data_IF_738863602601
#
_entry.id   IF_738863602601
#
_cell.length_a   1.000
_cell.length_b   1.000
_cell.length_c   1.000
_cell.angle_alpha   90.00
_cell.angle_beta   90.00
_cell.angle_gamma   90.00
#
_symmetry.space_group_name_H-M   'P 1'
#
loop_
_entity.id
_entity.type
_entity.pdbx_description
1 polymer ?
#
# COMPACT_ATOMS: atom_id res chain seq x y z
N UNK A 1 -12.89 -17.19 -9.93
CA UNK A 1 -11.56 -16.93 -10.22
C UNK A 1 -11.24 -15.73 -9.56
N UNK A 2 -10.32 -15.27 -9.59
CA UNK A 2 -9.08 -14.43 -8.88
C UNK A 2 -9.26 -13.06 -10.13
N UNK A 3 -9.29 -13.22 -11.08
CA UNK A 3 -9.81 -12.12 -11.88
C UNK A 3 -10.73 -11.59 -11.53
N UNK A 4 -11.82 -11.99 -11.20
CA UNK A 4 -13.24 -10.87 -10.51
C UNK A 4 -12.68 -10.74 -9.09
N UNK A 5 -12.36 -11.23 -8.39
CA UNK A 5 -12.01 -10.81 -6.84
C UNK A 5 -11.14 -9.90 -7.17
N UNK A 6 -9.92 -9.49 -8.12
CA UNK A 6 -9.14 -8.84 -7.90
C UNK A 6 -9.85 -7.10 -8.45
N UNK A 7 -10.77 -7.60 -9.03
CA UNK A 7 -11.16 -6.51 -9.66
C UNK A 7 -12.19 -6.15 -8.99
N UNK A 8 -13.12 -6.72 -8.19
CA UNK A 8 -13.54 -5.85 -6.72
C UNK A 8 -12.57 -4.98 -5.63
N UNK A 9 -11.53 -5.93 -5.95
CA UNK A 9 -10.69 -5.10 -4.41
C UNK A 9 -10.01 -4.08 -5.15
N UNK A 10 -9.69 -3.74 -6.43
CA UNK A 10 -9.45 -2.55 -6.95
C UNK A 10 -10.22 -2.19 -7.00
N UNK A 11 -11.72 -2.28 -7.06
CA UNK A 11 -13.20 -1.04 -7.47
C UNK A 11 -12.83 -0.44 -5.74
N UNK A 12 -12.76 -1.02 -4.68
CA UNK A 12 -13.30 -0.95 -3.14
C UNK A 12 -11.66 0.00 -2.98
N UNK A 13 -10.78 -0.53 -3.13
CA UNK A 13 -9.36 0.25 -2.16
C UNK A 13 -9.78 1.72 -3.70
N UNK A 14 -10.27 2.13 -4.75
CA UNK A 14 -10.25 3.05 -5.97
C UNK A 14 -11.41 3.82 -4.88
N UNK A 15 -12.70 3.40 -4.15
CA UNK A 15 -13.09 3.87 -3.34
C UNK A 15 -12.88 4.67 -2.31
N UNK A 16 -12.00 3.52 -1.31
CA UNK A 16 -11.49 4.43 -0.33
C UNK A 16 -10.16 5.04 -0.45
N UNK A 17 -9.48 4.97 -1.68
CA UNK A 17 -8.44 6.79 -1.69
C UNK A 17 -9.68 7.49 -2.68
N UNK A 18 -10.47 7.57 -2.57
CA UNK A 18 -11.37 8.36 -3.64
C UNK A 18 -10.92 9.24 -4.80
N UNK A 19 -9.63 8.26 -5.48
CA UNK A 19 -9.76 8.47 -7.13
C UNK A 19 -9.18 6.85 -7.44
N UNK A 20 -9.10 6.50 -8.82
CA UNK A 20 -8.99 5.63 -9.74
C UNK A 20 -7.66 5.07 -9.24
N UNK A 21 -7.56 3.84 -8.60
CA UNK A 21 -6.25 2.82 -8.56
C UNK A 21 -5.91 1.90 -9.31
N UNK A 22 -4.45 1.42 -9.28
CA UNK A 22 -3.86 0.55 -10.54
C UNK A 22 -3.36 0.00 -9.44
N UNK A 23 -4.00 -1.87 -9.63
CA UNK A 23 -3.44 -2.90 -8.87
C UNK A 23 -2.63 -3.75 -9.51
N UNK A 24 -1.59 -4.07 -9.05
CA UNK A 24 -0.82 -5.17 -9.54
C UNK A 24 -0.70 -6.12 -8.72
N UNK A 25 -0.85 -7.78 -9.10
CA UNK A 25 -0.94 -8.47 -8.13
C UNK A 25 0.82 -9.15 -8.19
N UNK A 26 1.64 -9.81 -7.61
CA UNK A 26 2.75 -10.35 -7.05
C UNK A 26 2.51 -11.70 -6.54
N UNK A 27 2.39 -12.92 -7.50
CA UNK A 27 2.18 -13.80 -7.43
C UNK A 27 3.52 -14.94 -7.57
N UNK A 28 4.82 -14.86 -6.91
CA UNK A 28 5.59 -15.63 -6.95
C UNK A 28 5.66 -16.36 -5.81
N UNK A 29 6.55 -17.73 -5.57
CA UNK A 29 6.63 -18.30 -4.36
C UNK A 29 7.12 -17.72 -3.38
N UNK A 30 7.57 -16.47 -3.46
CA UNK A 30 8.07 -15.62 -2.30
C UNK A 30 6.86 -14.47 -1.84
N UNK A 31 5.81 -13.94 -3.15
CA UNK A 31 4.77 -13.51 -1.85
C UNK A 31 4.07 -14.46 -1.18
N UNK A 32 3.57 -15.23 -2.51
CA UNK A 32 2.68 -16.06 -1.51
C UNK A 32 2.50 -17.07 -0.85
N UNK A 33 4.19 -17.47 -0.25
CA UNK A 33 4.27 -18.52 0.79
C UNK A 33 4.71 -17.16 1.78
N UNK A 34 4.61 -15.95 1.59
CA UNK A 34 4.83 -14.89 3.14
C UNK A 34 3.75 -14.69 3.28
N UNK A 35 2.37 -14.01 2.37
CA UNK A 35 1.19 -14.14 2.33
C UNK A 35 0.12 -15.09 3.39
N UNK A 36 0.61 -16.04 2.76
CA UNK A 36 0.00 -17.36 3.56
C UNK A 36 0.48 -17.82 5.13
N UNK A 37 1.58 -17.19 5.66
CA UNK A 37 2.46 -17.32 6.56
C UNK A 37 1.15 -17.14 8.05
N UNK A 38 1.29 -18.36 9.09
CA UNK A 38 -0.01 -18.14 10.33
C UNK A 38 0.13 -16.89 11.00
N UNK A 39 1.62 -16.99 11.02
CA UNK A 39 1.70 -15.47 11.92
C UNK A 39 2.07 -14.16 11.14
N UNK A 40 1.58 -14.03 10.31
CA UNK A 40 1.80 -12.84 9.15
C UNK A 40 1.10 -11.44 9.77
N UNK A 41 -0.49 -11.92 10.36
CA UNK A 41 -0.79 -10.74 11.28
C UNK A 41 0.05 -9.69 12.27
N UNK A 42 1.30 -11.05 12.74
CA UNK A 42 2.13 -10.56 13.78
C UNK A 42 3.21 -9.78 12.91
N UNK A 43 4.30 -10.43 11.80
CA UNK A 43 5.20 -10.16 11.37
C UNK A 43 5.08 -8.82 10.69
N UNK A 44 3.95 -8.75 9.96
CA UNK A 44 3.52 -7.75 8.63
C UNK A 44 3.06 -6.57 9.16
N UNK A 45 2.78 -6.39 10.60
CA UNK A 45 2.51 -5.35 11.24
C UNK A 45 2.92 -4.86 12.14
N UNK A 46 4.13 -4.38 12.39
CA UNK A 46 4.97 -3.70 12.85
C UNK A 46 5.60 -1.82 12.52
N UNK A 47 5.29 -2.10 10.94
CA UNK A 47 5.52 -1.37 10.56
C UNK A 47 6.95 -1.19 9.61
N UNK A 48 7.00 -0.41 8.52
CA UNK A 48 8.12 -0.66 7.27
C UNK A 48 9.32 -0.67 7.97
N UNK A 49 9.92 -1.54 7.00
CA UNK A 49 11.76 -1.56 7.32
C UNK A 49 12.20 -0.48 7.09
N UNK A 50 11.72 0.57 6.69
CA UNK A 50 12.24 1.55 5.80
C UNK A 50 11.58 3.09 6.14
N UNK A 51 12.07 3.92 7.15
CA UNK A 51 10.98 4.73 7.67
C UNK A 51 10.43 5.29 6.56
N UNK A 52 10.65 6.46 5.74
CA UNK A 52 10.76 7.27 4.85
C UNK A 52 9.89 6.56 3.60
N UNK A 53 9.88 5.38 3.41
CA UNK A 53 9.10 4.59 2.87
C UNK A 53 7.31 4.52 2.65
N UNK A 54 7.48 5.15 4.73
CA UNK A 54 5.71 5.13 4.70
C UNK A 54 4.87 5.68 3.59
N UNK A 55 4.88 6.98 3.38
CA UNK A 55 4.95 7.55 2.22
C UNK A 55 3.96 7.22 0.99
N UNK A 56 4.48 6.13 0.56
CA UNK A 56 4.81 5.13 -0.93
C UNK A 56 4.00 3.91 0.08
N UNK A 57 4.51 2.70 0.61
CA UNK A 57 3.84 1.77 1.48
C UNK A 57 2.18 1.63 2.72
N UNK A 58 2.35 3.27 3.06
CA UNK A 58 2.15 3.31 4.11
C UNK A 58 2.19 2.61 5.19
N UNK A 59 1.84 2.43 6.50
CA UNK A 59 2.61 1.80 7.96
C UNK A 59 2.28 0.51 7.77
N UNK A 60 1.33 -0.07 7.48
CA UNK A 60 0.88 -1.41 7.43
C UNK A 60 0.02 -2.06 6.05
N UNK A 61 0.59 -3.10 5.99
CA UNK A 61 -0.03 -3.54 4.74
C UNK A 61 -1.65 -3.88 5.98
N UNK A 62 -2.72 -4.22 4.11
CA UNK A 62 -3.84 -4.81 4.33
C UNK A 62 -3.70 -6.48 4.62
N UNK A 63 -3.83 -7.14 5.34
CA UNK A 63 -4.34 -8.36 5.36
C UNK A 63 -5.39 -8.99 5.70
N UNK A 64 -5.67 -9.69 4.35
CA UNK A 64 -6.70 -10.44 3.61
C UNK A 64 -7.64 -8.98 3.32
N UNK A 65 -8.93 -9.19 3.08
CA UNK A 65 -9.61 -7.95 1.88
C UNK A 65 -10.75 -7.34 2.72
N UNK A 66 -10.10 -6.99 3.95
CA UNK A 66 -11.80 -5.88 4.66
C UNK A 66 -10.42 -4.84 4.59
N UNK A 67 -11.41 -4.30 3.88
CA UNK A 67 -11.07 -2.61 3.39
C UNK A 67 -11.72 -1.82 4.32
N UNK A 68 -13.05 -1.85 5.12
CA UNK A 68 -13.30 -1.02 5.62
C UNK A 68 -12.69 -1.14 7.33
N UNK A 69 -12.55 -2.37 7.74
CA UNK A 69 -11.39 -2.13 8.66
C UNK A 69 -9.91 -1.90 8.63
N UNK A 70 -9.68 -1.91 7.65
CA UNK A 70 -8.15 -1.20 7.48
C UNK A 70 -8.42 0.49 6.90
N UNK A 71 -9.31 1.12 6.57
CA UNK A 71 -9.77 2.47 6.69
C UNK A 71 -10.11 2.79 8.13
N UNK A 72 -10.91 2.51 8.70
CA UNK A 72 -11.07 2.29 9.79
C UNK A 72 -9.68 2.70 11.33
N UNK A 73 -8.83 1.49 10.84
CA UNK A 73 -7.49 0.97 11.52
C UNK A 73 -7.13 2.76 11.24
N UNK A 74 -6.82 2.95 9.73
CA UNK A 74 -5.22 4.32 10.15
C UNK A 74 -6.36 5.74 10.17
N UNK A 75 -7.61 5.63 10.04
CA UNK A 75 -8.68 6.72 11.02
C UNK A 75 -8.23 7.03 12.08
N UNK A 76 -8.38 5.48 12.69
CA UNK A 76 -7.74 5.73 14.32
C UNK A 76 -6.45 5.99 14.38
N UNK A 77 -5.68 5.37 13.41
CA UNK A 77 -4.00 5.69 14.11
C UNK A 77 -3.86 7.68 13.75
N UNK A 78 -4.26 8.02 12.33
CA UNK A 78 -4.06 8.83 12.52
C UNK A 78 -5.04 10.18 13.22
N UNK A 79 -6.27 9.90 14.09
CA UNK A 79 -6.78 10.32 15.01
C UNK A 79 -6.03 10.30 16.69
N UNK A 80 -5.59 9.18 16.86
CA UNK A 80 -4.45 9.02 17.72
C UNK A 80 -3.23 10.10 18.20
N UNK A 81 -2.43 10.44 16.88
CA UNK A 81 -1.30 10.96 17.18
C UNK A 81 -1.39 12.41 16.07
N UNK A 82 -1.73 12.87 15.11
CA UNK A 82 -2.04 14.09 15.35
C UNK A 82 -2.08 14.95 16.23
N UNK A 83 -3.07 15.14 16.99
CA UNK A 83 -3.15 16.10 18.19
C UNK A 83 -1.64 15.87 19.09
N UNK A 84 -1.11 15.17 18.55
CA UNK A 84 1.15 15.48 19.58
C UNK A 84 1.61 16.01 17.97
N UNK A 85 1.28 16.09 16.92
CA UNK A 85 1.77 16.95 15.89
C UNK A 85 2.02 18.30 16.24
N UNK A 86 3.11 18.77 15.94
CA UNK A 86 3.75 20.42 16.46
C UNK A 86 2.71 21.67 15.51
N UNK A 87 2.09 21.03 14.25
CA UNK A 87 1.62 21.31 13.43
C UNK A 87 -0.09 20.91 13.21
N UNK A 88 -0.69 21.63 13.12
CA UNK A 88 -2.53 20.74 12.37
C UNK A 88 -1.73 19.68 11.18
N UNK A 89 -2.14 18.61 10.78
CA UNK A 89 -2.02 17.76 9.68
C UNK A 89 -3.28 17.54 9.16
N UNK A 90 -3.45 17.48 8.20
CA UNK A 90 -4.88 16.92 7.07
C UNK A 90 -4.09 15.50 6.74
N UNK A 91 -5.35 14.34 7.16
CA UNK A 91 -5.32 13.08 6.84
C UNK A 91 -4.83 12.74 5.28
N UNK A 92 -3.79 12.06 4.83
CA UNK A 92 -4.19 11.45 3.40
C UNK A 92 -5.06 10.33 3.01
N UNK A 93 -5.35 10.04 2.30
CA UNK A 93 -6.26 8.93 1.41
C UNK A 93 -5.90 7.60 2.47
N UNK A 94 -6.98 7.05 3.25
CA UNK A 94 -6.61 6.12 3.70
C UNK A 94 -6.54 4.80 3.25
N UNK A 95 -6.84 4.57 2.28
CA UNK A 95 -6.74 3.09 0.93
C UNK A 95 -5.60 2.34 1.18
N UNK A 96 -5.48 1.25 1.18
CA UNK A 96 -4.24 0.04 1.42
C UNK A 96 -3.34 0.18 0.22
N UNK A 97 -1.94 0.67 0.45
CA UNK A 97 -0.88 0.23 -0.60
C UNK A 97 -0.30 -0.90 -0.89
N UNK A 98 -0.47 -1.80 0.01
CA UNK A 98 0.01 -3.09 -0.06
C UNK A 98 -1.35 -4.08 0.93
N UNK A 99 -1.41 -5.00 -0.60
CA UNK A 99 -2.47 -6.28 0.25
C UNK A 99 -1.50 -7.21 0.15
N UNK A 100 -1.69 -8.53 1.61
CA UNK A 100 -1.14 -9.85 1.75
C UNK A 100 -2.16 -10.54 1.95
N UNK A 101 -2.78 -11.34 1.24
CA UNK A 101 -3.66 -12.01 1.08
C UNK A 101 -3.27 -13.48 0.57
N UNK A 102 -3.69 -15.13 1.17
CA UNK A 102 -3.20 -16.21 0.95
C UNK A 102 -3.51 -16.65 -0.47
N UNK A 103 -4.64 -16.38 -1.12
CA UNK A 103 -4.97 -16.92 -2.17
C UNK A 103 -4.68 -15.46 -3.62
N UNK A 104 -4.06 -14.45 -3.04
CA UNK A 104 -3.89 -13.53 -4.05
C UNK A 104 -2.07 -13.02 -4.19
N UNK A 105 -1.38 -13.66 -2.88
CA UNK A 105 0.33 -13.23 -2.58
C UNK A 105 0.45 -12.09 -2.32
N UNK A 106 0.71 -11.15 -2.47
CA UNK A 106 1.10 -9.79 -2.41
C UNK A 106 0.36 -9.03 -3.90
N UNK A 107 -0.64 -7.70 -3.45
CA UNK A 107 -0.99 -6.72 -4.30
C UNK A 107 0.20 -5.57 -4.03
N UNK A 108 0.42 -4.79 -5.07
CA UNK A 108 0.88 -3.74 -4.45
C UNK A 108 -0.24 -2.60 -5.44
N UNK A 109 -0.91 -1.23 -4.71
CA UNK A 109 -1.43 -0.11 -5.43
C UNK A 109 -0.23 0.82 -5.21
N UNK A 110 -1.12 1.84 -6.22
CA UNK A 110 -0.78 3.14 -6.96
C UNK A 110 -1.87 3.96 -7.48
N UNK A 111 -1.17 5.13 -8.03
CA UNK A 111 -1.64 5.99 -8.66
C UNK A 111 -1.82 6.00 -9.83
N UNK A 112 -0.71 4.84 -10.67
CA UNK A 112 -0.26 4.44 -11.88
C UNK A 112 0.44 3.48 -11.32
N UNK A 113 0.45 2.35 -12.94
CA UNK A 113 1.46 1.46 -12.71
C UNK A 113 2.81 1.41 -12.72
N UNK A 114 3.52 2.67 -12.50
CA UNK A 114 4.39 3.22 -12.08
C UNK A 114 4.91 3.01 -10.50
N UNK A 115 3.64 3.65 -9.95
CA UNK A 115 3.25 3.78 -8.31
C UNK A 115 3.40 2.77 -8.03
N UNK A 116 2.41 1.67 -8.68
CA UNK A 116 2.04 0.30 -7.65
C UNK A 116 3.73 -0.83 -8.07
N UNK A 117 4.36 -0.48 -8.93
CA UNK A 117 5.52 -0.87 -8.96
C UNK A 117 6.58 -0.84 -8.26
N UNK A 118 7.03 0.68 -7.64
CA UNK A 118 7.27 1.03 -6.96
C UNK A 118 7.61 0.95 -5.48
N UNK A 119 5.56 0.34 -5.29
CA UNK A 119 5.29 0.14 -3.43
C UNK A 119 5.42 -1.35 -4.21
N UNK A 120 5.79 -1.81 -4.70
CA UNK A 120 6.08 -3.60 -4.74
C UNK A 120 7.83 -4.17 -4.37
N UNK A 121 8.62 -3.34 -5.42
CA UNK A 121 9.59 -3.10 -4.88
C UNK A 121 10.36 -2.97 -3.84
N UNK A 122 9.38 -1.91 -3.13
CA UNK A 122 10.01 -1.34 -1.51
C UNK A 122 9.04 -2.53 -0.73
N UNK A 123 8.40 -2.92 -1.06
CA UNK A 123 7.66 -3.89 -0.06
C UNK A 123 7.62 -5.74 -0.27
N UNK A 124 8.60 -5.89 -1.24
CA UNK A 124 9.29 -7.04 -1.55
C UNK A 124 10.83 -6.83 -0.42
N UNK A 125 11.60 -5.91 -0.71
CA UNK A 125 12.63 -5.60 0.24
C UNK A 125 12.24 -5.85 1.24
N UNK A 126 10.92 -5.01 1.96
CA UNK A 126 10.60 -5.10 3.24
C UNK A 126 10.29 -6.89 3.87
N UNK A 127 9.78 -7.65 2.99
CA UNK A 127 9.38 -8.77 3.21
C UNK A 127 10.59 -9.93 3.77
N UNK A 128 11.68 -9.31 2.84
CA UNK A 128 13.20 -9.81 2.51
C UNK A 128 13.53 -9.74 3.82
N UNK A 129 13.26 -8.20 4.53
CA UNK A 129 13.91 -7.92 5.93
C UNK A 129 13.72 -8.25 6.94
N UNK A 130 12.09 -8.36 7.15
CA UNK A 130 11.37 -9.27 8.02
C UNK A 130 11.36 -10.71 8.22
N UNK A 131 11.62 -11.31 7.17
CA UNK A 131 11.83 -12.69 7.01
C UNK A 131 13.19 -12.87 7.98
N UNK A 132 14.23 -12.19 7.12
CA UNK A 132 15.39 -12.67 7.78
C UNK A 132 15.89 -12.03 9.17
N UNK A 133 15.49 -11.18 9.93
CA UNK A 133 15.08 -10.39 11.30
C UNK A 133 14.58 -11.72 12.01
N UNK A 134 13.30 -12.25 11.27
CA UNK A 134 12.52 -13.24 12.65
C UNK A 134 13.20 -14.16 12.69
N UNK A 135 14.02 -14.80 11.27
CA UNK A 135 14.83 -15.79 12.03
C UNK A 135 16.08 -15.60 12.79
N UNK A 136 16.28 -14.78 12.71
CA UNK A 136 17.84 -14.22 13.92
C UNK A 136 17.02 -13.81 15.53
N UNK A 137 16.51 -12.85 15.44
CA UNK A 137 16.19 -12.96 16.87
C UNK A 137 14.86 -11.70 16.90
N UNK A 138 13.90 -11.43 15.28
CA UNK A 138 12.39 -11.07 15.47
C UNK A 138 12.76 -9.61 14.66
N UNK A 139 12.08 -8.94 13.95
CA UNK A 139 12.08 -7.98 13.41
C UNK A 139 11.56 -6.77 14.05
N UNK A 140 11.80 -5.66 14.48
CA UNK A 140 10.64 -4.28 15.10
C UNK A 140 10.94 -3.31 14.56
N UNK A 141 9.73 -2.47 13.83
CA UNK A 141 9.96 -1.32 13.45
C UNK A 141 10.24 0.04 14.60
N UNK A 142 10.32 0.90 14.12
CA UNK A 142 9.64 2.32 14.62
C UNK A 142 8.95 2.29 15.73
N UNK A 143 8.28 3.14 16.50
CA UNK A 143 6.84 3.01 17.27
C UNK A 143 6.34 3.68 16.22
N UNK A 144 4.38 3.23 16.21
CA UNK A 144 3.63 3.95 15.55
C UNK A 144 3.95 5.51 15.63
N UNK A 145 4.15 6.44 16.74
CA UNK A 145 4.15 7.74 16.77
C UNK A 145 5.68 8.34 15.71
N UNK A 146 6.50 7.51 15.94
CA UNK A 146 8.04 8.06 15.00
C UNK A 146 7.71 7.76 13.41
N UNK A 147 7.07 6.96 13.25
CA UNK A 147 6.36 6.61 12.02
C UNK A 147 5.23 7.51 11.58
N UNK A 148 4.60 7.99 11.85
CA UNK A 148 3.28 9.13 12.00
C UNK A 148 3.99 10.41 11.72
N UNK A 149 4.89 10.79 12.39
CA UNK A 149 5.91 12.07 12.45
C UNK A 149 6.90 12.14 11.05
N UNK A 150 7.57 10.96 10.36
CA UNK A 150 7.58 10.91 9.10
C UNK A 150 6.69 10.93 8.16
N UNK A 151 5.78 10.29 8.16
CA UNK A 151 4.66 10.08 7.05
C UNK A 151 3.72 11.47 6.53
N UNK A 152 3.84 12.05 8.09
CA UNK A 152 3.52 13.41 8.18
C UNK A 152 4.41 14.49 8.01
N UNK A 153 5.91 14.77 7.68
CA UNK A 153 6.39 15.21 7.63
C UNK A 153 6.57 15.99 6.29
N UNK A 154 6.64 17.75 6.64
CA UNK A 154 6.13 18.39 5.18
C UNK A 154 7.49 18.28 4.10
N UNK A 155 8.76 17.93 3.97
CA UNK A 155 9.46 17.31 3.20
C UNK A 155 9.12 16.09 2.71
N UNK A 156 8.46 15.00 3.29
CA UNK A 156 7.94 14.05 2.73
C UNK A 156 6.20 14.11 1.94
N UNK A 157 6.05 15.22 2.68
CA UNK A 157 4.47 15.54 2.14
C UNK A 157 4.54 16.11 0.80
N UNK A 158 5.77 17.26 0.54
CA UNK A 158 6.05 17.52 -0.72
C UNK A 158 6.26 16.63 -1.91
N UNK A 159 7.31 15.15 -1.39
CA UNK A 159 7.51 14.79 -2.56
C UNK A 159 6.19 14.11 -3.24
N UNK A 160 4.75 13.65 -2.59
CA UNK A 160 3.59 13.16 -3.04
C UNK A 160 3.18 14.43 -4.22
N UNK A 161 3.10 15.81 -3.54
CA UNK A 161 2.98 16.66 -4.66
C UNK A 161 3.72 16.99 -5.81
N UNK A 162 4.94 16.89 -6.11
CA UNK A 162 5.71 17.03 -7.05
C UNK A 162 5.34 16.65 -8.51
N UNK A 163 4.35 16.18 -8.47
CA UNK A 163 4.19 15.40 -10.30
C UNK A 163 2.97 16.73 -10.65
N UNK A 164 2.42 17.44 -9.87
CA UNK A 164 1.51 18.53 -10.72
C UNK A 164 -0.06 17.87 -10.90
N UNK A 165 -0.91 18.32 -11.58
CA UNK A 165 -2.42 18.13 -11.85
C UNK A 165 -2.03 16.46 -12.83
N UNK A 166 -2.68 15.95 -12.12
CA UNK A 166 -2.34 13.99 -12.64
C UNK A 166 -3.55 14.47 -14.20
N UNK A 167 -2.93 13.25 -15.13
CA UNK A 167 -3.91 13.55 -16.26
C UNK A 167 -4.73 12.82 -16.03
N UNK A 168 -5.83 13.42 -17.21
CA UNK A 168 -7.53 13.08 -17.05
C UNK A 168 -7.85 12.10 -16.96
N UNK A 169 -6.78 10.68 -17.20
CA UNK A 169 -7.10 9.47 -17.32
C UNK A 169 -6.40 8.96 -16.05
N UNK A 170 -5.59 9.34 -14.88
CA UNK A 170 -4.79 9.12 -14.15
C UNK A 170 -5.68 7.61 -13.15
N UNK A 171 -4.78 6.15 -13.26
CA UNK A 171 -5.45 5.30 -12.98
C UNK A 171 -6.50 4.87 -13.27
N UNK A 172 -6.95 4.79 -14.41
CA UNK A 172 -7.60 4.54 -15.21
C UNK A 172 -7.22 3.05 -16.41
N UNK A 173 -7.91 2.00 -16.15
CA UNK A 173 -7.11 1.15 -17.30
C UNK A 173 -8.21 1.08 -18.16
N UNK A 174 -7.51 1.28 -19.37
CA UNK A 174 -8.57 1.29 -20.70
C UNK A 174 -8.78 -0.32 -21.52
N UNK A 175 -9.32 -1.05 -22.04
CA UNK A 175 -9.39 -1.98 -22.92
C UNK A 175 -9.32 -1.45 -24.22
N UNK A 176 -8.72 -1.57 -25.19
CA UNK A 176 -8.61 -0.87 -26.49
C UNK A 176 -8.64 -2.33 -27.62
N UNK A 177 -9.59 -2.48 -28.61
CA UNK A 177 -10.03 -3.26 -29.24
C UNK A 177 -9.78 -2.71 -30.80
N UNK A 178 -9.23 -3.63 -31.75
CA UNK A 178 -8.72 -3.27 -32.69
C UNK A 178 -7.67 -2.79 -33.04
N UNK A 179 -6.81 -2.67 -32.20
CA UNK A 179 -5.44 -1.88 -31.44
C UNK A 179 -4.71 -2.26 -32.60
N UNK A 180 -4.27 -3.36 -33.34
CA UNK A 180 -3.58 -3.60 -34.04
C UNK A 180 -3.80 -3.07 -35.95
N UNK A 181 -4.87 -2.24 -36.14
CA UNK A 181 -5.30 -1.47 -37.03
C UNK A 181 -6.05 -1.04 -37.24
N UNK A 182 -6.17 0.13 -38.37
CA UNK A 182 -7.61 1.03 -38.20
C UNK A 182 -7.75 2.26 -37.06
N UNK A 183 -8.43 2.83 -36.23
CA UNK A 183 -8.67 3.46 -35.53
C UNK A 183 -8.23 3.08 -33.95
N UNK A 184 -8.29 1.76 -33.69
CA UNK A 184 -8.03 1.35 -32.34
C UNK A 184 -6.45 1.11 -31.69
#
# INVERSE_FOLDING_TARGET
PVIMEMARLRRDISVAAGVPMVMSRHANQNCMSYAARPDIAVIARQGPATPDHVIRTKRLPMIGRDIKAYVAEYEAYFAQYEPLAKERKSMLDPAPRVVLDPDLGMCSVGRSAKDAAVVAEIYEHTMDIIRRATALAGYRALSAQDIFDVEYWDLEQAKLKKGGKPPAFAGEIALVTGAASGIG
#
